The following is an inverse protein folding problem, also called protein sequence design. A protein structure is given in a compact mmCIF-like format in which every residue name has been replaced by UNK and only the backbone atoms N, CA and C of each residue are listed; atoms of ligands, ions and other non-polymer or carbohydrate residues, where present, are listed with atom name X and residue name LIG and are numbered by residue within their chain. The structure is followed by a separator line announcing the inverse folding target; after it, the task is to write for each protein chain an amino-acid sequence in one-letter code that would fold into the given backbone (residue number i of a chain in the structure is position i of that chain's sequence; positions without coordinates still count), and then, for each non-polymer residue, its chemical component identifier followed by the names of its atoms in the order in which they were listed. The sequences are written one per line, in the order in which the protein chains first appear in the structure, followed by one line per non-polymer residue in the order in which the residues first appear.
data_IF_805518570531
#
_entry.id   IF_805518570531
#
_cell.length_a   1.000
_cell.length_b   1.000
_cell.length_c   1.000
_cell.angle_alpha   90.00
_cell.angle_beta   90.00
_cell.angle_gamma   90.00
#
_symmetry.space_group_name_H-M   'P 1'
#
loop_
_entity.id
_entity.type
_entity.pdbx_description
1 polymer ?
#
# COMPACT_ATOMS: atom_id res chain seq x y z
N UNK A 1 23.57 -15.99 19.18
CA UNK A 1 24.16 -14.18 19.67
C UNK A 1 22.61 -13.47 19.11
N UNK A 2 22.97 -12.53 20.07
CA UNK A 2 22.29 -11.79 19.33
C UNK A 2 21.94 -10.76 18.37
N UNK A 3 20.60 -10.25 18.10
CA UNK A 3 20.30 -9.94 16.72
C UNK A 3 20.74 -8.49 16.83
N UNK A 4 21.96 -7.69 15.65
CA UNK A 4 22.26 -6.97 15.70
C UNK A 4 21.66 -5.90 15.34
N UNK A 5 21.42 -4.69 15.58
CA UNK A 5 20.63 -3.28 15.26
C UNK A 5 21.50 -3.01 14.19
N UNK A 6 21.07 -2.14 13.01
CA UNK A 6 21.58 -1.09 12.17
C UNK A 6 21.13 -0.44 11.57
N UNK A 7 21.35 0.82 11.69
CA UNK A 7 21.25 1.85 10.77
C UNK A 7 21.82 2.36 9.27
N UNK A 8 21.19 2.05 8.14
CA UNK A 8 21.99 2.12 6.95
C UNK A 8 20.90 2.93 6.26
N UNK A 9 21.25 3.53 5.41
CA UNK A 9 21.23 4.23 4.18
C UNK A 9 21.41 3.84 2.73
N UNK A 10 19.82 3.64 2.45
CA UNK A 10 19.84 3.22 1.10
C UNK A 10 18.88 3.57 -0.10
N UNK A 11 18.89 3.72 -1.39
CA UNK A 11 18.01 3.99 -2.24
C UNK A 11 17.04 3.27 -2.75
N UNK A 12 15.77 3.74 -2.14
CA UNK A 12 14.47 3.54 -3.10
C UNK A 12 14.60 3.91 -4.22
N UNK A 13 14.46 2.74 -5.55
CA UNK A 13 13.52 3.65 -6.80
C UNK A 13 12.39 3.57 -6.87
N UNK A 14 12.22 4.55 -7.69
CA UNK A 14 10.30 5.09 -7.78
C UNK A 14 10.59 5.27 -9.13
N UNK A 15 9.14 4.81 -9.45
CA UNK A 15 8.74 4.55 -10.46
C UNK A 15 8.78 5.90 -11.42
N UNK A 16 8.96 6.09 -12.79
CA UNK A 16 8.43 7.28 -13.57
C UNK A 16 7.34 8.26 -13.65
N UNK A 17 6.21 7.47 -13.06
CA UNK A 17 4.81 8.31 -12.65
C UNK A 17 4.08 6.85 -11.48
N UNK A 18 3.79 7.32 -10.57
CA UNK A 18 3.06 7.08 -9.30
C UNK A 18 1.62 6.52 -9.95
N UNK A 19 1.14 5.32 -9.95
CA UNK A 19 -0.07 5.15 -10.59
C UNK A 19 -0.25 5.44 -11.95
N UNK A 20 0.38 5.87 -12.59
CA UNK A 20 0.69 6.10 -14.27
C UNK A 20 1.66 5.33 -15.01
N UNK A 21 2.74 5.41 -14.81
CA UNK A 21 3.81 4.74 -15.28
C UNK A 21 4.88 4.09 -14.69
N UNK A 22 4.61 2.86 -14.37
CA UNK A 22 5.79 2.05 -13.35
C UNK A 22 6.40 1.61 -14.07
N UNK A 23 6.72 1.97 -15.00
CA UNK A 23 8.42 2.04 -15.60
C UNK A 23 9.32 2.54 -14.29
N UNK A 24 10.76 2.38 -14.20
CA UNK A 24 11.57 2.72 -13.43
C UNK A 24 13.20 3.44 -14.85
N UNK A 25 12.81 3.48 -16.24
CA UNK A 25 13.46 3.78 -17.07
C UNK A 25 14.21 5.24 -16.63
N UNK A 26 13.20 6.21 -16.14
CA UNK A 26 14.08 7.66 -15.38
C UNK A 26 14.96 7.59 -14.62
N UNK A 27 15.10 6.53 -14.09
CA UNK A 27 16.26 6.34 -12.83
C UNK A 27 15.99 6.71 -11.50
N UNK A 28 14.39 7.36 -11.31
CA UNK A 28 14.47 8.10 -9.65
C UNK A 28 14.59 7.38 -8.55
N UNK A 29 15.03 8.43 -7.71
CA UNK A 29 15.46 7.48 -6.31
C UNK A 29 14.91 8.30 -5.37
N UNK A 30 14.99 7.82 -4.36
CA UNK A 30 14.78 8.31 -2.80
C UNK A 30 15.52 8.26 -1.85
N UNK A 31 16.24 8.57 -1.03
CA UNK A 31 16.91 8.59 0.13
C UNK A 31 15.98 7.86 0.89
N UNK A 32 16.60 6.92 1.25
CA UNK A 32 15.22 6.29 2.91
C UNK A 32 16.68 5.53 3.50
N UNK A 33 15.99 5.64 4.92
CA UNK A 33 17.36 5.36 6.38
C UNK A 33 16.17 3.46 6.41
N UNK A 34 17.04 2.54 6.21
CA UNK A 34 16.64 1.25 7.47
C UNK A 34 16.98 1.23 8.45
N UNK A 35 16.08 0.93 9.61
CA UNK A 35 16.58 0.85 10.90
C UNK A 35 15.94 -0.19 11.91
N UNK A 36 16.74 -1.34 11.23
CA UNK A 36 16.54 -2.49 11.61
C UNK A 36 17.43 -3.82 11.81
N UNK A 37 17.18 -5.04 11.84
CA UNK A 37 18.14 -6.31 12.33
C UNK A 37 19.75 -6.29 10.67
N UNK A 38 20.64 -6.14 11.28
CA UNK A 38 21.76 -6.42 10.19
C UNK A 38 21.33 -7.16 9.36
N UNK A 39 20.37 -8.78 9.41
CA UNK A 39 20.21 -9.76 8.61
C UNK A 39 18.87 -10.30 9.13
N UNK A 40 17.96 -10.56 8.18
CA UNK A 40 17.03 -11.53 8.81
C UNK A 40 16.71 -12.90 7.55
N UNK A 41 15.91 -13.88 8.07
CA UNK A 41 16.22 -15.37 7.70
C UNK A 41 14.60 -15.24 6.95
N UNK A 42 14.68 -15.82 5.69
CA UNK A 42 13.33 -15.94 4.91
C UNK A 42 13.44 -17.35 5.11
N UNK A 43 12.01 -18.08 5.28
CA UNK A 43 11.94 -19.06 5.56
C UNK A 43 11.19 -19.52 4.23
N UNK A 44 12.26 -20.00 3.27
CA UNK A 44 11.77 -20.43 1.77
C UNK A 44 11.91 -21.73 1.91
N UNK A 45 10.57 -22.57 1.04
CA UNK A 45 9.83 -23.72 0.41
C UNK A 45 10.65 -23.95 -1.08
N UNK A 46 10.29 -25.14 -1.39
CA UNK A 46 10.92 -25.59 -2.39
C UNK A 46 10.67 -25.17 -3.84
N UNK A 47 9.67 -24.08 -3.59
CA UNK A 47 8.85 -23.65 -4.45
C UNK A 47 9.33 -22.25 -4.65
N UNK A 48 10.61 -21.75 -3.99
CA UNK A 48 11.54 -20.94 -3.55
C UNK A 48 10.34 -19.40 -3.09
N UNK A 49 9.35 -19.62 -2.72
CA UNK A 49 8.55 -19.14 -2.44
C UNK A 49 9.00 -18.88 -0.30
N UNK A 50 8.43 -18.02 0.34
CA UNK A 50 8.33 -17.52 1.92
C UNK A 50 6.94 -18.45 1.99
N UNK A 51 7.35 -19.08 2.98
CA UNK A 51 6.27 -20.41 3.73
C UNK A 51 5.60 -19.39 5.17
N UNK A 52 6.75 -19.13 5.68
CA UNK A 52 6.39 -18.61 7.28
C UNK A 52 7.54 -17.44 7.22
N UNK A 53 6.66 -16.33 8.26
CA UNK A 53 6.95 -15.47 8.55
C UNK A 53 8.94 -15.16 8.97
N UNK A 54 9.93 -13.95 8.89
CA UNK A 54 11.06 -14.03 8.56
C UNK A 54 11.66 -14.43 10.17
N UNK A 55 12.79 -14.75 10.33
CA UNK A 55 13.25 -15.54 11.27
C UNK A 55 14.62 -14.10 11.78
N UNK A 56 14.83 -13.80 12.60
CA UNK A 56 15.79 -13.31 13.45
C UNK A 56 16.99 -14.32 14.06
N UNK A 57 18.27 -13.33 14.03
CA UNK A 57 19.29 -14.77 14.58
C UNK A 57 18.75 -15.38 15.59
N UNK A 58 18.28 -14.07 16.93
CA UNK A 58 17.82 -14.79 18.20
C UNK A 58 16.64 -16.13 18.40
N UNK A 59 15.73 -15.98 16.60
CA UNK A 59 14.60 -17.19 16.79
C UNK A 59 15.48 -18.36 16.27
N UNK A 60 16.67 -18.58 15.26
CA UNK A 60 17.66 -19.39 15.06
C UNK A 60 18.18 -19.68 15.99
N UNK A 61 18.20 -18.96 16.72
CA UNK A 61 19.04 -19.49 18.34
C UNK A 61 18.25 -19.86 19.12
N UNK A 62 17.20 -20.16 19.36
CA UNK A 62 15.57 -20.75 20.07
C UNK A 62 16.52 -22.33 19.86
N UNK A 63 17.12 -22.82 18.82
CA UNK A 63 17.00 -24.23 18.93
C UNK A 63 15.87 -24.78 17.89
N UNK A 64 14.75 -24.16 17.60
CA UNK A 64 13.59 -24.93 17.35
C UNK A 64 13.45 -25.28 15.66
N UNK A 65 13.61 -26.81 15.43
CA UNK A 65 13.71 -26.94 14.40
C UNK A 65 12.93 -26.71 12.87
N UNK A 66 13.65 -26.70 12.22
CA UNK A 66 13.27 -26.24 10.59
C UNK A 66 12.35 -26.80 10.18
N UNK A 67 10.64 -25.92 9.93
CA UNK A 67 9.43 -26.55 9.48
C UNK A 67 10.16 -27.64 8.37
N UNK A 68 9.09 -28.79 8.39
CA UNK A 68 9.60 -29.61 6.98
C UNK A 68 9.24 -29.38 5.56
N UNK A 69 9.03 -28.13 5.28
CA UNK A 69 7.96 -27.69 3.93
C UNK A 69 8.99 -26.42 3.50
N UNK A 70 10.29 -26.14 4.67
CA UNK A 70 11.09 -25.06 4.49
C UNK A 70 12.44 -25.91 3.80
N UNK A 71 13.07 -25.37 2.77
CA UNK A 71 13.98 -26.29 2.22
C UNK A 71 15.18 -25.39 3.04
N UNK A 72 15.45 -23.88 2.64
CA UNK A 72 16.34 -23.07 3.05
C UNK A 72 15.96 -21.73 4.45
N UNK A 73 16.22 -21.68 5.32
CA UNK A 73 16.76 -20.50 5.84
C UNK A 73 17.30 -19.64 4.96
N UNK A 74 16.80 -18.55 4.29
CA UNK A 74 17.79 -17.63 3.16
C UNK A 74 17.87 -16.49 4.37
N UNK A 75 19.23 -16.37 4.01
CA UNK A 75 19.90 -14.85 5.01
C UNK A 75 19.74 -13.50 3.66
N UNK A 76 19.40 -13.00 4.26
CA UNK A 76 18.68 -11.53 3.84
C UNK A 76 19.80 -10.48 4.61
N UNK A 77 21.20 -10.38 3.87
CA UNK A 77 22.14 -9.30 4.81
C UNK A 77 21.56 -7.65 4.49
N UNK A 78 21.00 -6.83 5.40
CA UNK A 78 20.42 -5.72 4.92
C UNK A 78 20.87 -4.64 4.60
N UNK A 79 22.21 -4.75 4.88
CA UNK A 79 23.32 -3.59 4.47
C UNK A 79 24.22 -4.42 3.23
N UNK A 80 23.82 -5.11 2.47
CA UNK A 80 24.73 -6.09 1.31
C UNK A 80 24.22 -5.15 -0.11
N UNK A 81 22.98 -4.30 -0.49
CA UNK A 81 22.53 -3.75 -1.12
C UNK A 81 21.34 -3.30 -1.09
N UNK A 82 20.91 -2.13 -2.36
CA UNK A 82 19.36 -1.53 -1.87
C UNK A 82 18.30 -2.43 -1.98
N UNK A 83 18.69 -3.44 -2.90
CA UNK A 83 17.75 -4.99 -2.72
C UNK A 83 17.35 -5.61 -2.18
N UNK A 84 18.72 -5.40 -0.87
CA UNK A 84 18.56 -6.32 0.20
C UNK A 84 17.66 -5.77 1.13
N UNK A 85 18.00 -4.20 1.80
CA UNK A 85 17.80 -3.42 2.36
C UNK A 85 15.76 -3.11 1.55
N UNK A 86 15.63 -3.49 0.82
CA UNK A 86 14.49 -3.31 0.38
C UNK A 86 13.52 -4.14 1.44
N UNK A 87 14.20 -5.36 0.49
CA UNK A 87 13.51 -6.71 1.35
C UNK A 87 13.74 -7.01 2.66
N UNK A 88 14.72 -6.66 3.37
CA UNK A 88 14.39 -6.21 5.14
C UNK A 88 13.55 -5.13 5.11
N UNK A 89 13.33 -3.98 4.55
CA UNK A 89 12.44 -2.59 4.98
C UNK A 89 10.87 -3.50 4.69
N UNK A 90 10.32 -4.41 3.76
CA UNK A 90 9.18 -4.84 3.35
C UNK A 90 9.18 -6.18 4.25
N UNK A 91 10.00 -6.73 5.11
CA UNK A 91 9.91 -8.11 5.68
C UNK A 91 9.72 -7.77 7.41
N UNK A 92 10.99 -7.59 7.81
CA UNK A 92 11.72 -7.14 9.05
C UNK A 92 10.70 -6.94 9.73
N UNK A 93 10.67 -7.50 11.03
CA UNK A 93 10.26 -6.83 12.39
C UNK A 93 10.54 -5.49 12.21
N UNK A 94 9.41 -4.75 12.59
CA UNK A 94 9.82 -3.25 12.69
C UNK A 94 9.77 -2.58 14.50
N UNK A 95 11.04 -2.60 13.91
CA UNK A 95 11.88 -1.85 15.53
C UNK A 95 11.63 -0.30 15.82
N UNK A 96 10.83 0.38 14.95
CA UNK A 96 10.61 1.32 15.15
C UNK A 96 9.64 2.12 14.22
N UNK A 97 8.70 2.67 14.89
CA UNK A 97 7.90 3.96 13.99
C UNK A 97 8.41 4.91 13.00
N UNK A 98 9.50 5.21 13.14
CA UNK A 98 10.63 6.34 13.01
C UNK A 98 10.77 5.94 11.59
N UNK A 99 10.50 4.76 10.67
CA UNK A 99 11.12 4.13 9.46
C UNK A 99 10.25 5.49 8.30
N UNK A 100 8.92 5.22 8.51
CA UNK A 100 7.97 6.34 7.71
C UNK A 100 6.93 6.78 8.82
N UNK A 101 7.06 7.85 8.49
CA UNK A 101 5.89 8.56 9.08
C UNK A 101 5.36 9.30 7.98
N UNK A 102 4.13 8.54 7.83
CA UNK A 102 2.83 9.33 7.05
C UNK A 102 2.50 10.10 6.44
N UNK A 103 2.76 11.39 7.67
CA UNK A 103 2.36 12.47 8.18
C UNK A 103 2.83 13.64 7.09
N UNK A 104 4.38 13.01 6.59
CA UNK A 104 5.04 13.91 5.51
C UNK A 104 4.58 14.17 4.44
N UNK A 105 3.25 13.26 3.88
CA UNK A 105 2.34 13.17 2.66
C UNK A 105 1.29 14.64 2.49
N UNK A 106 1.59 15.28 1.26
CA UNK A 106 0.60 15.94 0.44
C UNK A 106 -0.04 14.97 -0.08
N UNK A 107 -1.59 15.75 -0.47
CA UNK A 107 -2.20 15.04 -1.33
C UNK A 107 -2.13 15.56 -2.57
N UNK A 108 -1.76 14.62 -3.37
CA UNK A 108 -1.32 15.08 -5.21
C UNK A 108 -2.18 14.46 -5.70
N UNK A 109 -3.36 15.43 -6.41
CA UNK A 109 -4.35 14.71 -7.50
C UNK A 109 -3.61 13.77 -8.87
N UNK A 110 -4.14 12.74 -8.77
CA UNK A 110 -3.67 12.02 -10.10
C UNK A 110 -4.33 12.61 -10.93
N UNK A 111 -3.06 12.45 -12.01
CA UNK A 111 -2.90 12.95 -13.77
C UNK A 111 -4.48 12.72 -14.65
N UNK A 112 -4.73 11.16 -14.20
CA UNK A 112 -6.05 11.17 -14.84
C UNK A 112 -7.41 11.22 -14.19
N UNK A 113 -7.66 11.73 -13.19
CA UNK A 113 -8.61 12.93 -12.45
C UNK A 113 -9.00 14.18 -12.73
N UNK A 114 -9.45 14.89 -13.37
CA UNK A 114 -9.97 16.18 -13.39
C UNK A 114 -10.77 16.63 -12.16
N UNK A 115 -10.87 17.92 -12.24
CA UNK A 115 -11.52 18.47 -10.86
C UNK A 115 -13.07 18.02 -11.60
N UNK A 116 -13.49 17.59 -10.28
CA UNK A 116 -15.18 17.28 -10.86
C UNK A 116 -15.90 17.87 -9.70
N UNK A 117 -14.91 18.28 -8.68
CA UNK A 117 -15.83 18.64 -7.34
C UNK A 117 -17.04 19.58 -7.70
N UNK A 118 -16.72 20.53 -8.48
CA UNK A 118 -17.96 21.35 -8.76
C UNK A 118 -19.44 20.54 -9.28
N UNK A 119 -19.42 19.59 -9.97
CA UNK A 119 -20.12 18.39 -10.16
C UNK A 119 -20.61 17.60 -8.79
N UNK A 120 -19.92 17.87 -8.12
CA UNK A 120 -20.18 16.51 -6.61
C UNK A 120 -19.57 15.11 -6.69
N UNK A 121 -18.47 14.87 -7.63
CA UNK A 121 -17.82 13.75 -7.59
C UNK A 121 -16.15 13.95 -7.02
N UNK A 122 -15.82 13.14 -6.12
CA UNK A 122 -14.38 13.34 -5.40
C UNK A 122 -13.16 13.48 -6.80
N UNK A 123 -12.34 14.16 -6.57
CA UNK A 123 -10.95 13.53 -7.05
C UNK A 123 -10.05 12.64 -6.70
N UNK A 124 -9.61 11.77 -7.38
CA UNK A 124 -8.79 11.02 -6.84
C UNK A 124 -7.45 11.65 -6.86
N UNK A 125 -6.84 11.30 -5.12
CA UNK A 125 -5.25 11.92 -4.90
C UNK A 125 -4.92 10.64 -4.32
N UNK A 126 -3.41 10.82 -4.27
CA UNK A 126 -2.55 10.03 -3.91
C UNK A 126 -1.27 10.81 -2.90
N UNK A 127 -1.03 9.94 -1.75
CA UNK A 127 0.15 10.75 -1.14
C UNK A 127 1.13 11.57 -1.52
N UNK A 128 2.04 12.51 -2.02
CA UNK A 128 3.46 12.52 -2.75
C UNK A 128 4.33 12.71 -2.17
N UNK A 129 4.68 11.42 -0.78
CA UNK A 129 5.69 10.82 -0.27
C UNK A 129 5.54 8.92 -0.51
N UNK A 130 6.27 8.62 -1.18
CA UNK A 130 5.87 7.08 -1.57
C UNK A 130 6.79 6.16 -0.98
N UNK A 131 6.27 4.96 -0.25
CA UNK A 131 7.29 4.23 0.67
C UNK A 131 7.01 2.87 -0.47
N UNK A 132 8.14 1.95 0.56
CA UNK A 132 9.10 0.78 -0.15
C UNK A 132 7.13 0.04 -0.38
N UNK A 133 6.46 -0.71 0.40
CA UNK A 133 5.38 -1.13 -0.16
C UNK A 133 4.57 -0.22 -1.10
N UNK A 134 4.63 1.22 -0.88
CA UNK A 134 3.56 1.56 -2.31
C UNK A 134 3.82 1.16 -3.02
N UNK A 135 5.09 0.90 -3.74
CA UNK A 135 6.31 0.85 -4.99
C UNK A 135 6.17 -0.86 -4.92
N UNK A 136 6.63 -1.46 -3.97
CA UNK A 136 6.97 -3.10 -4.47
C UNK A 136 6.42 -4.07 -3.78
N UNK A 137 5.96 -4.98 -4.06
CA UNK A 137 5.20 -5.99 -3.84
C UNK A 137 5.83 -7.19 -3.58
N UNK A 138 5.59 -7.56 -1.91
CA UNK A 138 6.60 -8.18 -1.06
C UNK A 138 6.17 -9.76 -1.68
N UNK A 139 4.88 -9.72 -1.85
CA UNK A 139 4.08 -11.42 -2.30
C UNK A 139 5.27 -11.77 -3.53
N UNK A 140 5.69 -10.98 -4.21
CA UNK A 140 6.87 -11.81 -5.13
C UNK A 140 8.20 -11.69 -4.69
N UNK A 141 8.39 -11.81 -3.73
CA UNK A 141 9.77 -12.05 -3.27
C UNK A 141 9.60 -13.46 -3.30
N UNK A 142 10.71 -13.71 -4.58
CA UNK A 142 11.34 -15.52 -4.47
C UNK A 142 12.73 -15.59 -4.49
N UNK A 143 13.49 -16.71 -4.23
CA UNK A 143 14.52 -17.18 -4.30
C UNK A 143 14.47 -18.25 -5.14
N UNK A 144 15.32 -17.99 -6.27
CA UNK A 144 15.90 -19.11 -7.34
C UNK A 144 16.75 -20.13 -6.65
N UNK A 145 16.62 -21.37 -7.32
CA UNK A 145 17.76 -22.56 -6.77
C UNK A 145 17.43 -22.73 -5.36
N UNK A 146 16.39 -22.82 -4.79
CA UNK A 146 15.93 -22.98 -3.13
C UNK A 146 17.09 -23.99 -2.27
N UNK A 147 17.52 -24.52 -1.53
CA UNK A 147 18.66 -25.17 -1.14
C UNK A 147 19.98 -25.06 -1.73
N UNK A 148 19.70 -24.31 -2.20
CA UNK A 148 21.53 -23.98 -2.99
C UNK A 148 21.74 -22.75 -3.32
N UNK A 149 20.57 -21.60 -2.52
CA UNK A 149 21.02 -20.32 -3.24
C UNK A 149 21.72 -19.63 -2.59
N UNK A 150 22.80 -19.06 -3.49
CA UNK A 150 23.30 -17.90 -3.07
C UNK A 150 23.11 -16.72 -2.73
N UNK A 151 24.03 -15.73 -1.84
CA UNK A 151 23.19 -14.21 -1.03
C UNK A 151 22.52 -13.10 -2.74
N UNK A 152 22.63 -13.35 -3.61
CA UNK A 152 22.02 -12.47 -4.93
C UNK A 152 21.15 -13.54 -5.14
N UNK A 153 20.34 -14.43 -5.00
CA UNK A 153 19.17 -14.76 -5.59
C UNK A 153 17.86 -15.06 -5.60
N UNK A 154 18.02 -13.55 -5.07
CA UNK A 154 16.41 -13.20 -4.01
C UNK A 154 16.17 -12.07 -5.53
N UNK A 155 14.85 -12.22 -5.32
CA UNK A 155 14.15 -11.60 -6.30
C UNK A 155 12.96 -10.58 -5.77
N UNK A 156 12.65 -9.25 -6.42
CA UNK A 156 10.96 -8.80 -6.30
C UNK A 156 10.76 -8.14 -7.39
N UNK A 157 9.45 -8.42 -7.22
CA UNK A 157 8.96 -6.89 -8.61
C UNK A 157 7.71 -5.52 -8.03
N UNK A 158 8.11 -4.65 -8.65
CA UNK A 158 7.18 -3.24 -8.58
C UNK A 158 5.46 -4.09 -8.69
N UNK A 159 5.33 -3.50 -7.84
CA UNK A 159 3.42 -3.73 -8.69
C UNK A 159 3.46 -2.88 -9.85
N UNK A 160 2.25 -3.22 -10.62
CA UNK A 160 2.13 -2.66 -11.63
C UNK A 160 0.90 -1.59 -11.44
N UNK A 161 0.67 -0.29 -12.31
CA UNK A 161 -0.38 0.71 -11.78
C UNK A 161 -1.92 -0.05 -11.85
N UNK A 162 -2.07 -0.92 -12.55
CA UNK A 162 -3.01 -1.54 -12.27
C UNK A 162 -3.31 -1.94 -11.10
N UNK A 163 -2.77 -3.17 -10.88
CA UNK A 163 -1.94 -3.98 -9.73
C UNK A 163 -2.37 -3.21 -8.29
N UNK A 164 -1.64 -1.93 -8.02
CA UNK A 164 -1.98 -0.84 -7.34
C UNK A 164 -3.16 -0.14 -7.19
N UNK A 165 -3.81 0.24 -8.13
CA UNK A 165 -5.20 0.44 -8.18
C UNK A 165 -6.16 -0.24 -7.75
N UNK A 166 -6.65 -1.21 -8.76
CA UNK A 166 -7.44 -2.15 -8.81
C UNK A 166 -6.80 -3.59 -7.69
N UNK A 167 -5.76 -4.29 -7.35
CA UNK A 167 -5.50 -4.88 -6.52
C UNK A 167 -4.94 -6.43 -7.19
N UNK A 168 -5.63 -6.01 -8.55
CA UNK A 168 -5.38 -7.55 -9.87
C UNK A 168 -4.41 -6.36 -10.98
N UNK A 169 -3.31 -7.06 -11.94
CA UNK A 169 -3.46 -6.43 -12.82
C UNK A 169 -3.96 -6.63 -14.46
N UNK A 170 -5.20 -6.20 -14.18
CA UNK A 170 -6.82 -6.35 -15.15
C UNK A 170 -6.79 -4.94 -15.01
N UNK A 171 -7.71 -3.80 -16.04
CA UNK A 171 -8.46 -3.18 -16.18
C UNK A 171 -9.67 -3.10 -15.81
N UNK A 172 -9.87 -2.33 -15.13
CA UNK A 172 -11.63 -2.11 -15.30
C UNK A 172 -11.76 -1.41 -16.26
N UNK A 173 -13.58 -2.35 -16.66
CA UNK A 173 -13.99 -2.16 -17.87
C UNK A 173 -15.63 -0.99 -17.06
N UNK A 174 -16.17 0.02 -18.11
CA UNK A 174 -17.30 0.40 -17.77
C UNK A 174 -18.51 -0.37 -16.76
N UNK A 175 -18.66 -1.81 -17.56
CA UNK A 175 -19.54 -2.65 -16.98
C UNK A 175 -19.20 -2.52 -15.40
N UNK A 176 -18.02 -2.84 -14.86
CA UNK A 176 -17.55 -2.89 -13.66
C UNK A 176 -18.01 -1.65 -12.90
N UNK A 177 -17.71 -0.20 -13.33
CA UNK A 177 -17.97 0.66 -13.02
C UNK A 177 -19.50 0.98 -12.84
N UNK A 178 -20.30 0.26 -13.69
CA UNK A 178 -21.72 0.55 -13.53
C UNK A 178 -22.37 -0.35 -12.69
N UNK A 179 -21.61 -1.88 -12.47
CA UNK A 179 -21.81 -2.91 -11.30
C UNK A 179 -21.93 -2.23 -9.99
N UNK A 180 -20.75 -1.29 -9.72
CA UNK A 180 -20.24 -0.73 -8.59
C UNK A 180 -21.45 0.46 -8.33
N UNK A 181 -21.54 1.22 -9.37
CA UNK A 181 -22.90 2.42 -9.43
C UNK A 181 -24.50 1.68 -8.90
N UNK A 182 -24.55 0.47 -9.73
CA UNK A 182 -25.84 0.19 -9.06
C UNK A 182 -25.66 -0.55 -7.27
N UNK A 183 -24.64 -1.37 -7.25
CA UNK A 183 -24.40 -1.39 -5.84
C UNK A 183 -24.85 -0.32 -5.16
N UNK A 184 -24.16 0.95 -5.04
CA UNK A 184 -24.28 1.88 -4.43
C UNK A 184 -26.14 2.49 -4.39
N UNK A 185 -26.22 2.30 -5.31
CA UNK A 185 -27.95 2.66 -5.65
C UNK A 185 -28.55 1.97 -4.54
N UNK A 186 -28.16 0.46 -4.33
CA UNK A 186 -29.02 -0.85 -3.79
C UNK A 186 -28.67 -0.25 -1.89
N UNK A 187 -27.37 -0.11 -1.77
CA UNK A 187 -27.60 0.49 -0.59
C UNK A 187 -28.22 1.49 0.12
N UNK A 188 -28.26 2.70 -0.87
CA UNK A 188 -28.98 3.87 -0.62
C UNK A 188 -30.47 3.56 -0.72
N UNK A 189 -31.33 2.81 -1.32
CA UNK A 189 -32.53 2.53 -1.59
C UNK A 189 -33.21 3.41 -0.30
N UNK A 190 -33.19 2.26 1.41
CA UNK A 190 -33.48 2.47 2.09
C UNK A 190 -33.30 4.00 2.66
N UNK A 191 -32.36 4.90 2.08
CA UNK A 191 -31.99 6.20 3.06
C UNK A 191 -32.79 7.52 3.03
N UNK A 192 -33.88 6.78 2.06
CA UNK A 192 -34.94 8.33 1.81
C UNK A 192 -36.14 7.85 2.47
N UNK A 193 -36.25 8.45 3.84
CA UNK A 193 -37.64 8.24 4.71
C UNK A 193 -39.12 9.47 4.17
N UNK A 194 -39.98 9.19 4.23
CA UNK A 194 -41.10 10.53 4.54
C UNK A 194 -40.85 11.77 5.81
N UNK A 195 -40.48 10.89 6.87
CA UNK A 195 -40.04 11.69 7.90
C UNK A 195 -38.96 12.46 8.30
N UNK A 196 -38.06 12.01 6.99
CA UNK A 196 -36.70 13.03 7.30
C UNK A 196 -36.31 14.35 7.27
N UNK A 197 -35.58 15.69 7.64
CA UNK A 197 -35.58 16.32 7.01
C UNK A 197 -35.75 16.66 5.68
N UNK A 198 -36.31 17.61 4.91
CA UNK A 198 -36.48 18.15 3.52
C UNK A 198 -35.01 18.48 3.05
N UNK A 199 -34.06 18.64 3.49
CA UNK A 199 -32.67 19.10 3.37
C UNK A 199 -32.05 18.11 3.00
N UNK A 200 -32.04 16.47 3.82
CA UNK A 200 -31.32 15.18 4.10
C UNK A 200 -31.73 15.04 3.04
N UNK A 201 -33.09 15.15 2.92
CA UNK A 201 -33.72 14.30 1.40
C UNK A 201 -33.02 14.73 0.58
N UNK A 202 -33.15 16.00 -0.02
CA UNK A 202 -32.62 16.66 -1.22
C UNK A 202 -31.05 16.29 -1.46
N UNK A 203 -30.11 16.10 -0.46
CA UNK A 203 -29.17 15.42 -0.21
C UNK A 203 -28.65 13.85 -1.17
N UNK A 204 -29.70 13.17 -0.15
CA UNK A 204 -29.90 11.98 -1.07
C UNK A 204 -30.31 11.97 -2.29
N UNK A 205 -31.01 12.23 -2.32
CA UNK A 205 -31.98 12.53 -4.11
C UNK A 205 -30.30 12.86 -4.85
N UNK A 206 -29.95 14.08 -4.33
CA UNK A 206 -28.69 14.53 -5.75
C UNK A 206 -27.73 13.46 -5.56
N UNK A 207 -27.12 12.80 -4.19
CA UNK A 207 -26.22 11.81 -4.20
C UNK A 207 -26.46 11.01 -5.22
N UNK A 208 -27.69 9.73 -4.98
CA UNK A 208 -28.77 8.93 -5.70
C UNK A 208 -28.54 9.12 -8.08
N UNK A 209 -28.38 10.64 -7.96
CA UNK A 209 -28.69 11.10 -9.61
C UNK A 209 -27.02 11.36 -10.14
N UNK A 210 -26.01 11.88 -9.23
CA UNK A 210 -24.75 11.99 -9.46
C UNK A 210 -24.41 10.33 -9.69
N UNK A 211 -24.41 9.31 -8.72
CA UNK A 211 -23.97 8.29 -9.06
C UNK A 211 -25.03 7.52 -10.63
N UNK A 212 -26.01 7.95 -10.77
CA UNK A 212 -26.48 7.38 -11.98
C UNK A 212 -25.99 7.99 -13.33
N UNK A 213 -25.31 9.52 -13.26
CA UNK A 213 -24.67 10.47 -14.22
C UNK A 213 -23.36 9.63 -13.77
N UNK A 214 -22.63 9.48 -13.28
CA UNK A 214 -20.97 9.06 -13.52
C UNK A 214 -20.60 8.78 -14.26
N UNK A 215 -20.99 7.27 -15.28
CA UNK A 215 -20.52 6.73 -16.14
C UNK A 215 -20.35 7.50 -17.22
N UNK A 216 -21.73 8.39 -17.59
CA UNK A 216 -21.46 9.22 -18.33
C UNK A 216 -20.40 10.41 -18.73
N UNK A 217 -20.78 11.29 -17.26
CA UNK A 217 -19.87 12.19 -16.78
C UNK A 217 -18.33 11.97 -17.08
N UNK A 218 -18.03 10.69 -16.44
CA UNK A 218 -16.67 10.03 -16.33
C UNK A 218 -16.41 10.15 -18.06
N UNK A 219 -16.81 9.37 -19.06
CA UNK A 219 -17.02 9.11 -19.68
C UNK A 219 -16.51 10.37 -20.89
N UNK A 220 -17.33 11.27 -20.96
CA UNK A 220 -17.42 12.67 -21.37
C UNK A 220 -16.15 13.59 -21.27
N UNK A 221 -15.67 13.47 -19.67
CA UNK A 221 -14.62 13.72 -19.55
C UNK A 221 -13.34 12.89 -19.91
N UNK A 222 -13.00 11.94 -20.31
CA UNK A 222 -12.08 10.98 -21.17
C UNK A 222 -11.09 10.25 -19.64
N UNK A 223 -12.43 10.06 -18.94
CA UNK A 223 -11.55 9.44 -17.29
C UNK A 223 -11.44 8.08 -17.86
N UNK A 224 -10.33 7.36 -17.44
CA UNK A 224 -10.19 5.70 -17.66
C UNK A 224 -11.26 4.87 -16.67
N UNK A 225 -11.59 3.87 -17.00
CA UNK A 225 -12.46 3.11 -15.54
C UNK A 225 -12.14 3.02 -14.10
N UNK A 226 -10.65 2.70 -14.77
CA UNK A 226 -10.01 2.61 -13.06
C UNK A 226 -9.85 3.76 -12.40
N UNK A 227 -9.59 4.80 -12.90
CA UNK A 227 -9.37 6.24 -12.18
C UNK A 227 -11.34 6.66 -11.57
N UNK A 228 -12.29 6.57 -12.60
CA UNK A 228 -13.72 6.65 -12.26
C UNK A 228 -14.25 6.13 -11.43
N UNK A 229 -13.80 4.71 -10.95
CA UNK A 229 -14.09 3.96 -9.74
C UNK A 229 -13.51 4.51 -8.58
N UNK A 230 -12.39 5.45 -8.23
CA UNK A 230 -12.19 5.88 -7.79
C UNK A 230 -12.61 7.69 -7.55
N UNK A 231 -13.38 8.13 -8.19
CA UNK A 231 -14.42 9.13 -8.23
C UNK A 231 -15.21 9.58 -8.05
N UNK A 232 -15.76 8.06 -6.80
CA UNK A 232 -17.46 8.06 -7.24
C UNK A 232 -18.08 9.75 -5.52
N UNK A 233 -19.56 9.98 -6.04
CA UNK A 233 -19.48 10.60 -5.24
C UNK A 233 -19.72 10.33 -3.29
N UNK A 234 -19.35 11.40 -2.78
CA UNK A 234 -19.53 10.88 -1.14
C UNK A 234 -20.73 10.22 -0.47
N UNK A 235 -21.18 9.63 0.26
CA UNK A 235 -22.34 9.45 0.58
C UNK A 235 -22.67 10.55 1.86
N UNK A 236 -23.94 10.38 1.60
CA UNK A 236 -24.41 12.01 2.80
C UNK A 236 -24.13 11.70 3.73
N UNK A 237 -24.53 10.60 4.64
CA UNK A 237 -24.26 10.25 5.96
C UNK A 237 -22.98 10.13 5.86
N UNK A 238 -21.78 9.51 5.38
CA UNK A 238 -20.08 10.15 5.71
C UNK A 238 -20.07 10.68 6.62
N UNK A 239 -19.53 10.75 7.91
CA UNK A 239 -18.51 11.40 8.83
C UNK A 239 -17.42 10.87 9.05
N UNK A 240 -16.60 11.75 8.66
CA UNK A 240 -15.18 11.46 9.00
C UNK A 240 -15.18 11.13 10.17
N UNK A 241 -14.11 10.10 10.72
CA UNK A 241 -13.91 9.69 12.06
C UNK A 241 -13.09 10.57 12.66
N UNK A 242 -13.40 11.03 14.10
CA UNK A 242 -12.81 12.08 14.73
C UNK A 242 -11.45 11.68 14.92
N UNK A 243 -10.47 12.60 14.55
CA UNK A 243 -9.08 12.83 14.49
C UNK A 243 -8.61 12.39 16.44
N UNK A 244 -8.00 11.13 16.22
CA UNK A 244 -7.32 10.68 17.40
C UNK A 244 -6.61 12.03 18.15
N UNK A 245 -7.28 12.56 19.80
CA UNK A 245 -6.26 13.34 19.86
C UNK A 245 -4.89 12.94 20.57
N UNK A 246 -4.37 11.65 20.38
CA UNK A 246 -3.00 11.13 20.46
C UNK A 246 -2.06 11.02 19.49
N UNK A 247 -2.97 11.56 18.36
CA UNK A 247 -2.03 12.04 16.86
C UNK A 247 -1.35 13.32 16.82
N UNK A 248 -0.54 13.11 18.35
CA UNK A 248 0.44 14.19 18.63
C UNK A 248 1.52 13.88 17.99
N UNK A 249 2.55 14.56 17.58
CA UNK A 249 3.97 14.65 15.75
C UNK A 249 4.66 13.31 16.55
N UNK A 250 4.69 12.37 17.17
CA UNK A 250 5.48 11.90 17.98
C UNK A 250 6.61 12.21 19.13
N UNK A 251 6.48 13.04 19.40
CA UNK A 251 7.42 14.05 20.07
C UNK A 251 6.91 13.42 21.85
N UNK A 252 5.62 13.18 22.22
CA UNK A 252 5.71 12.76 23.72
C UNK A 252 5.22 11.76 24.16
N UNK A 253 6.10 10.52 23.60
CA UNK A 253 6.19 9.32 24.13
C UNK A 253 7.15 8.88 24.32
N UNK A 254 7.77 8.82 25.72
CA UNK A 254 9.17 8.31 25.69
C UNK A 254 9.48 6.83 25.32
N UNK A 255 10.48 6.61 24.33
CA UNK A 255 10.70 5.61 23.94
C UNK A 255 10.82 4.54 25.22
N UNK A 256 9.73 2.86 25.06
CA UNK A 256 9.54 1.96 25.91
C UNK A 256 11.38 1.81 26.32
N UNK A 257 11.62 1.55 27.77
CA UNK A 257 12.98 1.21 28.08
C UNK A 257 12.68 -0.30 28.91
N UNK A 258 13.23 -1.22 28.41
CA UNK A 258 13.06 -2.66 29.12
C UNK A 258 13.11 -2.63 30.83
N UNK A 259 12.22 -3.21 31.61
CA UNK A 259 12.44 -3.71 32.87
C UNK A 259 14.39 -3.92 33.16
N UNK A 260 14.74 -3.38 34.23
CA UNK A 260 16.31 -3.43 34.90
C UNK A 260 16.00 -4.56 35.86
#
# INVERSE_FOLDING_TARGET
MATKIIEHSWKLSLPNSFLVDHSFSDGKQRDQTYDGPDKIYLQIGADGKEHYGPLTEDDIADGRPKPADVVQWYEVDCARSDKHALICQLRGPVINEKEESRDLSVDVAHPGSPDMSADGYQQFTYGSVLYPDDVWNYETITVSNPGSAGPDDISISAFTAKEKINGVDEDKTWDMVRAHRNRELTNSDGAIAEDMPDELKTKWKTYRQQLRDLPNKMSAANVHPNIADMMFPMQPDYVEPPKDPSEGDGTGNKPWMPPG
#
